data_IF_006709943455
#
_entry.id   IF_006709943455
#
_cell.length_a   1.000
_cell.length_b   1.000
_cell.length_c   1.000
_cell.angle_alpha   90.00
_cell.angle_beta   90.00
_cell.angle_gamma   90.00
#
_symmetry.space_group_name_H-M   'P 1'
#
loop_
_entity.id
_entity.type
_entity.pdbx_description
1 polymer ?
#
# COMPACT_ATOMS: atom_id res chain seq x y z
N UNK A 1 -27.71 -23.23 12.20
CA UNK A 1 -28.83 -23.38 11.19
C UNK A 1 -28.17 -22.11 10.29
N UNK A 2 -27.73 -22.06 8.86
CA UNK A 2 -27.24 -21.41 7.86
C UNK A 2 -28.30 -20.76 7.16
N UNK A 3 -28.78 -19.36 7.72
CA UNK A 3 -29.19 -18.45 6.18
C UNK A 3 -28.78 -17.94 5.68
N UNK A 4 -28.60 -18.23 4.45
CA UNK A 4 -27.84 -18.03 3.22
C UNK A 4 -28.64 -17.89 2.21
N UNK A 5 -29.52 -17.28 0.98
CA UNK A 5 -29.83 -17.41 -0.02
C UNK A 5 -28.65 -18.54 -0.90
N UNK A 6 -29.67 -19.70 -1.07
CA UNK A 6 -28.36 -20.26 -2.20
C UNK A 6 -28.24 -19.67 -3.46
N UNK A 7 -27.04 -19.45 -3.94
CA UNK A 7 -26.18 -18.90 -5.38
C UNK A 7 -25.52 -17.43 -5.47
N UNK A 8 -25.45 -17.08 -4.70
CA UNK A 8 -24.79 -15.92 -4.94
C UNK A 8 -22.96 -16.74 -3.79
N UNK A 9 -21.99 -16.33 -4.58
CA UNK A 9 -20.68 -16.88 -3.98
C UNK A 9 -20.53 -15.87 -2.86
N UNK A 10 -20.00 -16.03 -1.42
CA UNK A 10 -19.64 -15.32 -0.45
C UNK A 10 -18.79 -14.03 -0.76
N UNK A 11 -19.50 -12.97 -0.39
CA UNK A 11 -18.82 -11.59 -0.40
C UNK A 11 -17.86 -11.96 -0.15
N UNK A 12 -16.69 -11.19 -1.19
CA UNK A 12 -14.92 -10.99 -0.59
C UNK A 12 -15.49 -10.10 0.44
N UNK A 13 -15.51 -9.59 1.50
CA UNK A 13 -15.74 -8.47 2.69
C UNK A 13 -14.34 -7.48 2.58
N UNK A 14 -12.91 -8.38 2.08
CA UNK A 14 -11.81 -7.87 2.43
C UNK A 14 -11.76 -6.64 1.02
N UNK A 15 -12.03 -7.49 -0.48
CA UNK A 15 -12.03 -6.78 -1.40
C UNK A 15 -12.86 -5.19 -1.11
N UNK A 16 -14.44 -5.80 -0.90
CA UNK A 16 -15.72 -4.69 -0.35
C UNK A 16 -14.90 -3.81 0.39
N UNK A 17 -14.57 -4.01 1.55
CA UNK A 17 -14.07 -2.91 2.50
C UNK A 17 -12.98 -2.06 1.98
N UNK A 18 -11.68 -2.53 1.27
CA UNK A 18 -11.12 -1.92 0.16
C UNK A 18 -11.58 -1.04 -0.59
N UNK A 19 -12.61 -1.36 -1.57
CA UNK A 19 -13.50 -0.49 -1.96
C UNK A 19 -14.09 0.65 -1.84
N UNK A 20 -14.63 0.12 -0.66
CA UNK A 20 -15.77 1.52 0.17
C UNK A 20 -14.66 2.30 0.92
N UNK A 21 -13.50 1.84 1.57
CA UNK A 21 -12.20 3.42 1.53
C UNK A 21 -11.51 3.50 0.59
N UNK A 22 -11.53 3.23 -0.37
CA UNK A 22 -10.97 3.79 -1.73
C UNK A 22 -11.53 5.19 -2.07
N UNK A 23 -12.88 4.96 -1.95
CA UNK A 23 -14.41 5.36 -2.68
C UNK A 23 -14.39 7.10 -1.47
N UNK A 24 -13.85 6.79 -0.23
CA UNK A 24 -14.37 7.62 1.10
C UNK A 24 -12.46 8.44 1.25
N UNK A 25 -11.70 7.40 0.74
CA UNK A 25 -10.24 8.27 1.17
C UNK A 25 -10.02 9.70 0.30
N UNK A 26 -10.70 10.25 -0.55
CA UNK A 26 -10.18 11.57 -0.94
C UNK A 26 -10.87 12.87 0.20
N UNK A 27 -12.01 11.92 0.67
CA UNK A 27 -12.88 12.62 1.48
C UNK A 27 -12.33 13.08 2.93
N UNK A 28 -11.53 11.90 3.53
CA UNK A 28 -10.50 11.87 4.50
C UNK A 28 -9.47 12.98 4.23
N UNK A 29 -8.86 12.57 3.18
CA UNK A 29 -7.90 13.58 3.23
C UNK A 29 -8.01 15.22 2.72
N UNK A 30 -9.51 15.71 2.27
CA UNK A 30 -10.17 16.88 2.35
C UNK A 30 -9.96 17.39 3.58
N UNK A 31 -10.41 16.65 4.80
CA UNK A 31 -11.33 17.18 5.87
C UNK A 31 -10.57 16.39 7.32
N UNK A 32 -9.27 15.75 7.22
CA UNK A 32 -9.14 15.12 8.41
C UNK A 32 -10.08 13.96 8.72
N UNK A 33 -9.35 13.34 9.75
CA UNK A 33 -9.75 12.42 10.71
C UNK A 33 -11.19 13.56 11.78
N UNK A 34 -10.99 14.42 12.24
CA UNK A 34 -11.91 15.33 12.98
C UNK A 34 -12.98 15.74 12.45
N UNK A 35 -12.85 16.14 10.65
CA UNK A 35 -13.72 16.67 10.42
C UNK A 35 -14.93 15.40 9.30
N UNK A 36 -14.01 14.60 10.02
CA UNK A 36 -15.03 13.26 9.28
C UNK A 36 -16.04 12.83 9.49
N UNK A 37 -17.26 12.59 9.05
CA UNK A 37 -18.46 11.69 10.03
C UNK A 37 -18.93 11.22 9.28
N UNK A 38 -19.30 9.46 9.83
CA UNK A 38 -20.03 8.62 9.12
C UNK A 38 -20.67 8.58 8.00
N UNK A 39 -21.67 9.66 7.94
CA UNK A 39 -22.72 9.85 7.40
C UNK A 39 -22.51 10.52 6.53
N UNK A 40 -21.09 11.40 6.26
CA UNK A 40 -20.70 11.93 4.55
C UNK A 40 -19.79 10.82 4.21
N UNK A 41 -18.98 9.77 4.72
CA UNK A 41 -18.51 8.86 4.49
C UNK A 41 -19.24 7.90 3.66
N UNK A 42 -20.50 7.85 4.48
CA UNK A 42 -21.37 6.77 3.74
C UNK A 42 -22.37 7.19 2.43
N UNK A 43 -22.32 9.18 2.49
CA UNK A 43 -22.63 9.37 0.98
C UNK A 43 -21.82 9.10 0.02
N UNK A 44 -20.35 9.43 0.61
CA UNK A 44 -19.15 9.22 -0.41
C UNK A 44 -19.41 7.67 -1.39
N UNK A 45 -19.26 6.65 -0.22
CA UNK A 45 -19.45 5.50 -0.83
C UNK A 45 -20.76 4.90 -1.30
N UNK A 46 -21.26 6.22 -1.39
CA UNK A 46 -22.57 5.64 -2.07
C UNK A 46 -23.57 4.31 -1.38
N UNK A 47 -23.50 4.27 -0.04
CA UNK A 47 -23.95 3.67 0.54
C UNK A 47 -24.66 4.26 1.76
N UNK A 48 -25.93 3.12 2.21
CA UNK A 48 -27.14 3.95 3.24
C UNK A 48 -25.77 3.73 4.82
N UNK A 49 -25.99 4.45 5.51
CA UNK A 49 -25.48 4.58 7.00
C UNK A 49 -24.88 3.30 7.76
N UNK A 50 -26.37 2.59 8.03
CA UNK A 50 -26.36 1.10 8.33
C UNK A 50 -25.54 0.24 6.86
N UNK A 51 -25.41 0.10 6.08
CA UNK A 51 -24.32 -0.57 5.27
C UNK A 51 -23.16 -0.11 5.58
N UNK A 52 -22.40 1.10 6.02
CA UNK A 52 -21.68 1.21 5.89
C UNK A 52 -20.92 0.54 7.46
N UNK A 53 -22.02 0.70 8.13
CA UNK A 53 -21.59 0.61 9.82
C UNK A 53 -21.65 -0.89 10.30
N UNK A 54 -22.49 -1.65 9.23
CA UNK A 54 -22.07 -3.19 8.96
C UNK A 54 -20.55 -3.64 8.26
N UNK A 55 -19.87 -2.64 7.25
CA UNK A 55 -18.10 -3.22 7.09
C UNK A 55 -17.47 -2.44 8.23
N UNK A 56 -17.55 -1.38 8.58
CA UNK A 56 -16.53 -0.54 9.48
C UNK A 56 -17.65 0.33 10.61
N UNK A 57 -17.44 -0.99 11.90
CA UNK A 57 -18.27 -0.45 13.02
C UNK A 57 -18.10 0.96 13.97
N UNK A 58 -16.72 1.38 13.20
CA UNK A 58 -16.29 2.34 14.15
C UNK A 58 -15.57 3.58 13.19
N UNK A 59 -16.01 4.85 13.31
CA UNK A 59 -14.86 5.77 12.35
C UNK A 59 -13.50 5.52 12.03
N UNK A 60 -12.62 4.87 13.51
CA UNK A 60 -11.42 4.37 13.40
C UNK A 60 -10.99 3.14 12.56
N UNK A 61 -11.95 2.68 12.73
CA UNK A 61 -11.93 1.14 11.92
C UNK A 61 -11.98 1.60 10.25
N UNK A 62 -12.73 2.20 9.99
CA UNK A 62 -12.53 2.60 8.85
C UNK A 62 -11.07 3.70 7.94
N UNK A 63 -11.22 4.90 9.23
CA UNK A 63 -9.92 5.37 8.79
C UNK A 63 -8.66 4.63 8.85
N UNK A 64 -8.61 3.68 9.53
CA UNK A 64 -7.52 3.01 9.74
C UNK A 64 -6.96 1.90 8.73
N UNK A 65 -8.20 1.56 8.54
CA UNK A 65 -7.96 0.11 7.62
C UNK A 65 -7.20 0.14 6.53
N UNK A 66 -6.37 1.01 6.22
CA UNK A 66 -5.20 1.07 5.15
C UNK A 66 -3.77 0.39 5.83
N UNK A 67 -3.90 0.79 6.86
CA UNK A 67 -2.86 0.50 7.93
C UNK A 67 -2.59 -1.00 8.50
N UNK A 68 -4.00 -1.63 8.08
CA UNK A 68 -4.29 -3.18 8.38
C UNK A 68 -3.68 -4.32 7.23
N UNK A 69 -2.96 -5.47 8.02
CA UNK A 69 -1.96 -6.18 7.07
C UNK A 69 -2.91 -7.05 6.16
N UNK A 70 -4.31 -7.21 6.34
CA UNK A 70 -5.60 -7.75 5.45
C UNK A 70 -5.51 -6.82 4.05
N UNK A 71 -5.69 -5.27 4.18
CA UNK A 71 -5.23 -4.49 3.20
C UNK A 71 -4.52 -4.25 2.41
N UNK A 72 -3.32 -4.28 2.96
CA UNK A 72 -1.54 -4.16 2.17
C UNK A 72 -1.30 -5.57 1.52
N UNK A 73 -2.03 -7.08 2.25
CA UNK A 73 -1.32 -8.19 1.53
C UNK A 73 -2.68 -8.44 0.65
N UNK A 74 -3.87 -7.69 0.78
CA UNK A 74 -4.78 -8.32 -0.77
C UNK A 74 -4.30 -7.44 -2.02
N UNK A 75 -3.18 -5.97 -2.00
CA UNK A 75 -3.35 -5.43 -2.81
C UNK A 75 -1.63 -5.53 -3.46
N UNK A 76 -1.40 -7.08 -3.04
CA UNK A 76 0.10 -7.29 -3.36
C UNK A 76 -0.64 -8.04 -3.88
N UNK A 77 -1.17 -9.11 -3.41
CA UNK A 77 -1.68 -10.51 -4.11
C UNK A 77 -2.68 -10.31 -5.41
N UNK A 78 -3.61 -9.21 -5.30
CA UNK A 78 -4.23 -8.51 -7.20
C UNK A 78 -2.75 -8.12 -7.89
N UNK A 79 -2.00 -7.63 -7.69
CA UNK A 79 -0.97 -6.69 -8.33
C UNK A 79 -0.56 -7.96 -8.71
N UNK A 80 0.22 -9.09 -7.74
CA UNK A 80 0.94 -10.52 -8.31
C UNK A 80 0.39 -11.29 -9.35
N UNK A 81 -1.03 -11.60 -9.40
CA UNK A 81 -1.63 -12.49 -9.89
C UNK A 81 -1.46 -11.26 -11.56
N UNK A 82 -1.64 -9.89 -11.28
CA UNK A 82 -2.00 -9.40 -12.69
C UNK A 82 -0.47 -9.64 -13.30
N UNK A 83 0.37 -9.64 -12.91
CA UNK A 83 1.73 -9.45 -13.41
C UNK A 83 2.51 -10.81 -13.09
N UNK A 84 2.14 -12.15 -12.32
CA UNK A 84 2.98 -13.22 -12.26
C UNK A 84 3.69 -13.57 -13.40
N UNK A 85 3.06 -13.75 -14.85
CA UNK A 85 3.73 -14.13 -15.86
C UNK A 85 5.22 -13.39 -16.29
N UNK A 86 5.38 -12.52 -15.94
CA UNK A 86 6.09 -10.93 -16.36
C UNK A 86 7.28 -11.96 -15.55
N UNK A 87 7.02 -12.25 -13.98
CA UNK A 87 8.48 -12.81 -12.95
C UNK A 87 9.45 -13.61 -13.88
N UNK A 88 9.06 -14.35 -14.40
CA UNK A 88 9.93 -15.14 -15.48
C UNK A 88 10.21 -14.59 -16.99
N UNK A 89 9.50 -13.90 -17.37
CA UNK A 89 9.93 -13.22 -19.05
C UNK A 89 10.69 -12.31 -18.43
N UNK A 90 10.40 -11.27 -17.87
CA UNK A 90 10.88 -10.12 -18.05
C UNK A 90 10.86 -9.29 -16.23
N UNK A 91 11.96 -10.05 -15.53
CA UNK A 91 11.57 -9.80 -14.13
C UNK A 91 11.92 -7.78 -13.37
N UNK A 92 13.09 -7.62 -14.66
CA UNK A 92 13.03 -5.71 -14.23
C UNK A 92 11.72 -5.31 -14.36
N UNK A 93 11.12 -5.55 -15.25
CA UNK A 93 9.31 -4.89 -15.53
C UNK A 93 8.87 -5.14 -14.27
N UNK A 94 8.54 -6.56 -14.06
CA UNK A 94 8.21 -7.16 -12.80
C UNK A 94 8.65 -6.16 -11.54
N UNK A 95 9.59 -5.91 -11.33
CA UNK A 95 9.91 -4.95 -10.17
C UNK A 95 9.50 -3.91 -10.43
N UNK A 96 9.44 -3.00 -11.74
CA UNK A 96 9.18 -1.73 -12.07
C UNK A 96 7.81 -1.30 -11.75
N UNK A 97 7.04 -2.35 -12.33
CA UNK A 97 5.69 -2.42 -12.21
C UNK A 97 5.40 -3.05 -10.32
N UNK A 98 6.13 -3.84 -9.22
CA UNK A 98 6.25 -3.42 -8.31
C UNK A 98 6.30 -2.48 -7.46
N UNK A 99 7.56 -1.37 -8.03
CA UNK A 99 8.09 -0.17 -7.17
C UNK A 99 6.62 0.80 -7.38
N UNK A 100 5.97 0.90 -8.63
CA UNK A 100 4.42 1.71 -8.71
C UNK A 100 3.51 1.48 -8.28
N UNK A 101 3.48 0.08 -7.82
CA UNK A 101 2.25 -0.63 -6.83
C UNK A 101 2.63 -0.17 -5.57
N UNK A 102 3.63 -0.02 -5.01
CA UNK A 102 4.01 0.16 -4.08
C UNK A 102 3.82 1.59 -3.83
N UNK A 103 4.36 2.79 -4.71
CA UNK A 103 4.10 4.02 -4.37
C UNK A 103 2.31 3.86 -4.43
N UNK A 104 1.75 3.35 -5.20
CA UNK A 104 -0.14 3.72 -5.20
C UNK A 104 -0.27 2.99 -3.69
N UNK A 105 -0.15 2.08 -3.19
CA UNK A 105 -0.43 1.49 -1.81
C UNK A 105 -0.43 2.09 -0.79
N UNK A 106 1.14 3.14 -0.96
CA UNK A 106 1.28 4.25 0.17
C UNK A 106 0.55 5.43 0.01
N UNK A 107 0.05 5.84 -0.64
CA UNK A 107 -0.44 7.19 -1.44
C UNK A 107 -2.36 6.83 -1.02
N UNK A 108 -2.90 5.52 -1.14
CA UNK A 108 -3.83 5.16 -0.87
C UNK A 108 -4.03 5.13 0.59
N UNK A 109 -2.83 4.97 1.21
CA UNK A 109 -2.79 4.85 2.64
C UNK A 109 -2.40 6.28 3.59
N UNK A 110 -1.98 6.87 2.77
CA UNK A 110 -1.89 8.38 3.09
C UNK A 110 -2.59 9.11 4.04
N UNK A 111 -4.02 8.75 4.18
CA UNK A 111 -5.24 9.53 4.62
C UNK A 111 -5.25 8.90 5.71
N UNK A 112 -4.85 7.55 6.13
CA UNK A 112 -5.06 6.86 7.30
C UNK A 112 -3.92 7.16 8.81
N UNK A 113 -2.30 7.46 7.75
CA UNK A 113 -1.29 7.50 8.37
C UNK A 113 -1.30 9.36 8.84
N UNK A 114 -2.09 10.17 8.52
CA UNK A 114 -2.66 11.68 8.89
C UNK A 114 -3.60 11.48 9.76
N UNK A 115 -4.47 10.38 9.62
CA UNK A 115 -5.64 10.39 11.11
C UNK A 115 -4.69 9.98 11.80
N UNK A 116 -4.31 9.26 11.80
CA UNK A 116 -3.44 8.49 13.39
C UNK A 116 -2.33 9.68 13.66
N UNK A 117 -1.91 10.31 12.89
CA UNK A 117 -1.32 11.79 13.58
C UNK A 117 -2.44 12.44 14.21
N UNK A 118 -3.25 12.56 13.78
CA UNK A 118 -4.29 13.86 14.35
C UNK A 118 -5.12 13.27 15.86
N UNK A 119 -5.22 11.69 15.95
CA UNK A 119 -5.59 11.05 16.85
C UNK A 119 -4.43 10.56 18.28
N UNK A 120 -3.02 11.19 17.09
CA UNK A 120 -2.21 10.55 18.51
C UNK A 120 -0.73 9.75 17.92
N UNK A 121 0.42 10.16 17.68
CA UNK A 121 0.92 9.12 16.68
C UNK A 121 1.74 8.00 17.72
N UNK A 122 1.51 8.43 19.07
CA UNK A 122 2.18 7.43 19.96
C UNK A 122 1.33 6.28 19.78
N UNK A 123 0.64 6.00 20.00
CA UNK A 123 -0.81 5.23 20.16
C UNK A 123 -0.76 4.55 18.98
N UNK A 124 -0.72 4.48 17.77
CA UNK A 124 -0.19 4.30 16.60
C UNK A 124 1.11 3.82 15.78
N UNK A 125 2.34 4.12 16.69
CA UNK A 125 3.25 3.84 15.71
C UNK A 125 3.76 2.86 14.74
N UNK A 126 3.47 1.95 15.98
CA UNK A 126 4.04 0.55 15.47
C UNK A 126 2.73 -0.08 14.22
N UNK A 127 1.56 0.53 14.41
CA UNK A 127 0.96 0.37 13.58
C UNK A 127 1.27 0.88 11.79
N UNK A 128 1.53 1.97 11.93
CA UNK A 128 2.26 3.05 10.68
C UNK A 128 3.59 2.30 10.31
N UNK A 129 3.87 2.03 11.28
CA UNK A 129 5.53 1.30 10.88
C UNK A 129 4.95 -0.56 10.41
N UNK A 130 4.17 -1.15 10.84
CA UNK A 130 3.73 -2.08 10.41
C UNK A 130 3.24 -2.10 8.58
N UNK A 131 2.58 -1.00 8.12
CA UNK A 131 1.66 -0.88 7.55
C UNK A 131 2.58 -0.36 6.34
N UNK A 132 3.58 0.49 6.97
CA UNK A 132 4.67 0.39 5.56
C UNK A 132 5.97 -0.28 5.46
N UNK A 133 5.65 -1.07 6.27
CA UNK A 133 6.70 -2.02 6.12
C UNK A 133 6.35 -2.98 4.82
N UNK A 134 4.71 -3.75 5.80
CA UNK A 134 4.13 -4.54 4.58
C UNK A 134 4.00 -3.90 3.08
N UNK A 135 3.96 -2.73 2.72
CA UNK A 135 3.94 -2.16 1.13
C UNK A 135 5.02 -2.29 0.80
N UNK A 136 6.14 -2.62 1.61
CA UNK A 136 7.80 -2.89 0.89
C UNK A 136 7.76 -4.89 0.79
N UNK A 137 7.18 -5.32 1.63
CA UNK A 137 7.96 -7.01 1.59
C UNK A 137 7.59 -7.72 -0.20
N UNK A 138 6.42 -6.90 -0.69
CA UNK A 138 6.03 -7.31 -2.06
C UNK A 138 7.18 -7.11 -3.39
N UNK A 139 8.16 -6.02 -3.23
CA UNK A 139 9.73 -5.14 -3.70
C UNK A 139 10.55 -6.14 -3.27
N UNK A 140 10.41 -6.44 -2.17
CA UNK A 140 11.95 -7.46 -1.77
C UNK A 140 11.85 -8.51 -2.37
N UNK A 141 10.80 -9.30 -1.78
CA UNK A 141 10.24 -10.30 -2.68
C UNK A 141 10.48 -10.60 -4.14
N UNK A 142 10.17 -9.46 -5.14
CA UNK A 142 10.28 -9.21 -6.40
C UNK A 142 11.94 -9.13 -7.02
N UNK A 143 12.27 -8.53 -5.75
CA UNK A 143 13.76 -8.12 -6.71
C UNK A 143 14.60 -9.09 -5.76
N UNK A 144 13.94 -9.62 -5.87
CA UNK A 144 15.15 -11.48 -5.22
C UNK A 144 15.35 -12.66 -6.56
N UNK A 145 14.14 -12.08 -6.99
CA UNK A 145 13.76 -12.34 -8.39
C UNK A 145 14.74 -12.22 -9.95
N UNK A 146 15.29 -11.08 -9.45
CA UNK A 146 15.40 -10.07 -10.46
C UNK A 146 17.15 -10.27 -11.01
N UNK A 147 17.89 -10.69 -10.03
CA UNK A 147 19.26 -10.39 -10.09
C UNK A 147 20.06 -11.51 -8.91
N UNK A 148 20.85 -12.70 -9.15
CA UNK A 148 20.90 -13.77 -8.14
C UNK A 148 22.56 -12.68 -7.81
N UNK A 149 22.65 -11.63 -7.94
CA UNK A 149 23.86 -10.58 -7.09
C UNK A 149 23.01 -9.77 -6.44
N UNK A 150 21.99 -9.47 -5.88
CA UNK A 150 21.60 -8.90 -4.98
C UNK A 150 21.51 -9.29 -3.70
N UNK A 151 22.76 -9.48 -2.72
CA UNK A 151 22.60 -10.00 -1.63
C UNK A 151 21.26 -9.49 -0.64
N UNK A 152 21.17 -9.77 0.43
CA UNK A 152 19.91 -9.51 1.52
C UNK A 152 20.68 -8.00 2.02
N UNK A 153 21.72 -7.69 2.35
CA UNK A 153 22.29 -6.37 2.81
C UNK A 153 21.37 -4.86 1.66
N UNK A 154 22.42 -5.84 0.19
CA UNK A 154 21.96 -4.47 -0.77
C UNK A 154 20.39 -4.04 -0.54
N UNK A 155 19.18 -5.65 -0.77
CA UNK A 155 17.95 -5.33 -0.61
C UNK A 155 17.39 -4.89 0.66
N UNK A 156 18.29 -4.56 1.97
CA UNK A 156 17.88 -4.32 2.84
C UNK A 156 18.06 -2.76 3.03
N UNK A 157 19.11 -2.78 2.47
CA UNK A 157 19.34 -0.38 2.16
C UNK A 157 18.93 -0.40 0.95
N UNK A 158 18.73 -1.05 -0.01
CA UNK A 158 17.38 -0.39 -0.68
C UNK A 158 16.10 -0.12 0.07
N UNK A 159 15.23 -1.09 0.26
CA UNK A 159 14.05 -0.90 0.99
C UNK A 159 14.07 0.01 2.31
N UNK A 160 15.02 0.20 3.17
CA UNK A 160 15.35 1.22 4.48
C UNK A 160 15.45 2.96 3.39
N UNK A 161 16.04 3.00 2.04
CA UNK A 161 15.91 3.86 1.61
C UNK A 161 14.26 4.50 1.02
N UNK A 162 14.11 3.65 0.80
CA UNK A 162 12.58 3.52 0.11
C UNK A 162 11.53 3.57 1.19
N UNK A 163 11.79 3.36 2.32
CA UNK A 163 10.80 3.38 3.68
C UNK A 163 10.61 5.14 3.48
N UNK A 164 11.82 5.25 3.52
CA UNK A 164 12.20 7.04 3.85
C UNK A 164 11.66 8.10 3.10
N UNK A 165 11.32 7.77 1.53
CA UNK A 165 11.13 8.50 0.47
C UNK A 165 9.29 8.68 0.96
N UNK A 166 8.91 6.56 1.33
CA UNK A 166 7.28 6.85 1.36
C UNK A 166 7.17 7.49 2.57
N UNK A 167 7.54 7.76 3.93
CA UNK A 167 7.20 8.29 5.10
C UNK A 167 7.61 10.02 4.53
N UNK A 168 8.41 10.35 4.31
CA UNK A 168 8.35 12.03 3.90
C UNK A 168 7.07 12.41 2.84
N UNK A 169 6.58 11.42 1.84
CA UNK A 169 5.64 11.46 1.01
C UNK A 169 4.59 11.10 1.26
N UNK A 170 4.07 10.41 2.79
CA UNK A 170 3.09 10.60 3.15
C UNK A 170 2.80 11.80 4.11
N UNK A 171 3.91 12.42 4.83
CA UNK A 171 3.59 13.32 5.44
C UNK A 171 3.18 15.16 4.66
N UNK A 172 4.24 14.90 3.45
CA UNK A 172 3.96 16.07 2.63
C UNK A 172 2.53 15.86 1.53
N UNK A 173 1.86 16.51 1.99
CA UNK A 173 0.42 16.41 1.46
C UNK A 173 0.43 16.91 -0.24
N UNK A 174 1.63 17.46 -0.74
CA UNK A 174 2.03 17.86 -2.10
C UNK A 174 2.69 16.93 -2.69
N UNK A 175 3.13 15.78 -2.09
CA UNK A 175 3.58 14.81 -3.21
C UNK A 175 2.59 13.74 -3.66
N UNK A 176 2.66 13.60 -5.11
CA UNK A 176 1.87 13.16 -5.83
C UNK A 176 2.56 11.42 -6.14
N UNK A 177 1.49 10.58 -6.68
CA UNK A 177 1.86 8.96 -6.68
C UNK A 177 3.15 9.13 -7.73
N UNK A 178 2.84 9.84 -8.56
CA UNK A 178 4.59 10.06 -9.66
C UNK A 178 5.30 10.43 -9.43
N UNK A 179 5.51 11.07 -8.76
CA UNK A 179 6.68 11.70 -7.77
C UNK A 179 7.22 10.21 -7.06
N UNK A 180 6.79 9.68 -6.56
CA UNK A 180 6.73 8.82 -5.06
C UNK A 180 7.25 7.85 -5.91
N UNK A 181 6.70 7.41 -7.33
CA UNK A 181 6.98 6.00 -7.90
C UNK A 181 8.25 6.47 -9.16
N UNK A 182 8.44 7.81 -9.30
CA UNK A 182 10.02 7.77 -10.08
C UNK A 182 11.12 8.19 -9.00
N UNK A 183 10.77 8.80 -7.59
CA UNK A 183 11.76 8.43 -6.40
C UNK A 183 12.34 6.98 -5.95
N UNK A 184 11.17 6.26 -5.64
CA UNK A 184 11.54 5.16 -5.69
C UNK A 184 12.53 4.49 -6.88
N UNK A 185 11.92 4.37 -8.29
CA UNK A 185 12.43 3.82 -9.47
C UNK A 185 14.07 4.53 -9.28
N UNK A 186 14.39 5.77 -8.71
CA UNK A 186 16.01 6.20 -8.66
C UNK A 186 16.67 5.52 -7.62
N UNK A 187 16.03 5.14 -6.36
CA UNK A 187 16.70 4.77 -5.64
C UNK A 187 17.07 3.03 -6.54
N UNK A 188 16.05 2.56 -7.03
CA UNK A 188 16.21 0.76 -7.27
C UNK A 188 16.99 1.19 -8.82
N UNK A 189 17.03 1.62 -9.56
CA UNK A 189 18.11 1.72 -10.52
C UNK A 189 19.56 2.29 -10.30
N UNK A 190 19.60 3.02 -8.81
CA UNK A 190 21.16 3.65 -9.00
C UNK A 190 21.75 1.96 -8.03
N UNK A 191 21.10 1.33 -7.41
CA UNK A 191 21.07 0.00 -7.23
C UNK A 191 21.60 -1.33 -8.00
N UNK A 192 20.53 -1.32 -8.83
CA UNK A 192 20.69 -2.21 -10.70
C UNK A 192 21.73 -2.00 -11.28
N UNK A 193 22.67 -0.83 -11.65
CA UNK A 193 23.51 0.07 -12.14
C UNK A 193 25.00 -0.48 -11.34
N UNK A 194 25.16 -0.80 -9.66
CA UNK A 194 26.08 -0.43 -9.08
C UNK A 194 25.96 -2.19 -8.93
N UNK A 195 25.29 -3.32 -8.92
CA UNK A 195 25.16 -4.67 -9.40
C UNK A 195 25.36 -4.88 -10.31
N UNK A 196 25.50 -4.51 -11.60
CA UNK A 196 26.12 -4.74 -12.90
C UNK A 196 27.10 -3.99 -13.32
N UNK A 197 27.71 -3.13 -12.77
CA UNK A 197 28.91 -2.73 -12.93
C UNK A 197 29.85 -3.67 -12.46
N UNK A 198 29.64 -4.29 -10.65
CA UNK A 198 30.14 -5.07 -9.97
C UNK A 198 30.42 -6.17 -10.66
N UNK A 199 29.14 -7.26 -11.60
CA UNK A 199 29.34 -8.11 -12.26
C UNK A 199 30.23 -8.12 -13.85
N UNK A 200 30.27 -6.93 -14.12
CA UNK A 200 31.28 -6.92 -15.36
C UNK A 200 32.55 -6.52 -14.52
N UNK A 201 33.38 -6.62 -13.67
CA UNK A 201 34.01 -5.80 -13.27
C UNK A 201 35.05 -7.14 -12.60
N UNK A 202 34.46 -8.16 -12.29
CA UNK A 202 34.55 -9.68 -12.00
C UNK A 202 34.56 -10.99 -13.21
N UNK A 203 34.53 -10.77 -14.30
CA UNK A 203 34.17 -10.80 -15.34
C UNK A 203 35.40 -10.78 -16.45
#
# INVERSE_FOLDING_TARGET
MSFGKPGRPPEDRTLRRRQIYLAIAPLIEQVGYRGLSMKAAARAAHLSIGGLYHYFPTKRDLVLHPLTTDFGSRYCTDLNARYAALLHTDPERYARLKIRGTARVMMAARPAVLAAVEMGLEAYRSTVETGLSHGLLAFESAVGHLEPTFDADTIHTMSRSMRRILMAAVLDRTTTEAEVAADLELVFDAHLDRSRRAATAVA
#
